data_IF_770611676968
#
_entry.id   IF_770611676968
#
_cell.length_a   1.000
_cell.length_b   1.000
_cell.length_c   1.000
_cell.angle_alpha   90.00
_cell.angle_beta   90.00
_cell.angle_gamma   90.00
#
_symmetry.space_group_name_H-M   'P 1'
#
loop_
_entity.id
_entity.type
_entity.pdbx_description
1 polymer ?
#
# COMPACT_ATOMS: atom_id res chain seq x y z
N UNK A 1 7.60 -6.63 -8.01
CA UNK A 1 6.51 -6.57 -7.91
C UNK A 1 5.33 -5.42 -8.05
N UNK A 2 4.69 -5.12 -9.09
CA UNK A 2 3.76 -4.43 -9.59
C UNK A 2 2.45 -4.64 -8.82
N UNK A 3 1.89 -3.27 -8.54
CA UNK A 3 0.48 -3.38 -7.70
C UNK A 3 -0.30 -2.04 -7.93
N UNK A 4 -1.60 -2.18 -7.98
CA UNK A 4 -2.54 -1.29 -7.53
C UNK A 4 -2.54 -0.47 -6.26
N UNK A 5 -2.94 1.15 -6.62
CA UNK A 5 -2.96 1.37 -5.32
C UNK A 5 -3.81 3.02 -5.69
N UNK A 6 -5.26 2.71 -6.39
CA UNK A 6 -5.96 3.35 -6.90
C UNK A 6 -6.44 4.57 -6.23
N UNK A 7 -7.02 4.41 -5.03
CA UNK A 7 -7.79 5.54 -3.77
C UNK A 7 -7.03 5.83 -2.77
N UNK A 8 -7.12 6.42 -2.27
CA UNK A 8 -6.28 6.57 -0.56
C UNK A 8 -7.01 6.65 0.35
N UNK A 9 -6.95 5.94 1.49
CA UNK A 9 -6.78 5.57 2.49
C UNK A 9 -8.53 5.77 2.98
N UNK A 10 -8.72 7.29 3.31
CA UNK A 10 -10.06 7.74 3.19
C UNK A 10 -10.96 7.44 2.19
N UNK A 11 -11.01 7.05 1.40
CA UNK A 11 -11.89 6.47 0.13
C UNK A 11 -12.02 4.66 0.35
N UNK A 12 -11.84 4.18 1.14
CA UNK A 12 -11.55 2.76 1.79
C UNK A 12 -13.07 2.19 1.23
N UNK A 13 -14.10 3.06 0.97
CA UNK A 13 -15.64 2.58 0.69
C UNK A 13 -15.55 2.68 -0.86
N UNK A 14 -14.79 3.81 -1.13
CA UNK A 14 -14.90 3.97 -2.69
C UNK A 14 -14.11 3.06 -3.12
N UNK A 15 -13.36 2.57 -3.01
CA UNK A 15 -12.30 1.08 -3.56
C UNK A 15 -13.19 0.03 -3.64
N UNK A 16 -13.85 -0.30 -2.77
CA UNK A 16 -14.24 -1.50 -2.54
C UNK A 16 -15.38 -1.70 -3.46
N UNK A 17 -15.70 -0.19 -3.77
CA UNK A 17 -17.41 -0.15 -4.28
C UNK A 17 -17.18 -0.14 -6.17
N UNK A 18 -15.87 -0.02 -6.17
CA UNK A 18 -14.88 -0.15 -7.18
C UNK A 18 -14.20 -1.12 -7.95
N UNK A 19 -14.06 -2.17 -7.38
CA UNK A 19 -13.26 -3.27 -7.01
C UNK A 19 -12.06 -2.49 -7.21
N UNK A 20 -11.22 -1.79 -6.59
CA UNK A 20 -9.69 -1.17 -6.33
C UNK A 20 -9.07 -1.30 -4.99
N UNK A 21 -8.26 -1.29 -4.72
CA UNK A 21 -7.07 -1.07 -3.40
C UNK A 21 -6.66 0.30 -2.64
N UNK A 22 -6.84 0.60 -2.20
CA UNK A 22 -5.66 1.51 -0.81
C UNK A 22 -4.58 1.11 -0.70
N UNK A 23 -3.84 2.15 -0.01
CA UNK A 23 -2.60 1.59 0.51
C UNK A 23 -2.52 0.92 2.18
N UNK A 24 -3.87 1.13 2.78
CA UNK A 24 -4.21 0.27 4.29
C UNK A 24 -4.51 -0.83 3.57
N UNK A 25 -4.99 -1.29 2.76
CA UNK A 25 -4.89 -2.71 2.01
C UNK A 25 -3.83 -3.77 1.85
N UNK A 26 -2.93 -2.49 0.97
CA UNK A 26 -1.61 -2.84 0.81
C UNK A 26 -0.74 -3.51 2.25
N UNK A 27 -0.89 -2.47 2.73
CA UNK A 27 0.19 -2.49 3.94
C UNK A 27 -0.74 -3.92 4.61
N UNK A 28 -1.69 -4.55 4.85
CA UNK A 28 -2.36 -6.18 5.81
C UNK A 28 -1.67 -6.90 4.49
N UNK A 29 -1.54 -6.90 3.50
CA UNK A 29 -1.26 -7.86 2.37
C UNK A 29 0.14 -7.94 2.46
N UNK A 30 0.90 -6.95 2.69
CA UNK A 30 2.52 -6.93 2.50
C UNK A 30 2.89 -7.40 3.95
N UNK A 31 2.47 -7.08 5.25
CA UNK A 31 2.84 -7.91 6.42
C UNK A 31 2.41 -8.85 6.51
N UNK A 32 1.47 -10.20 5.83
CA UNK A 32 0.86 -11.15 5.34
C UNK A 32 1.93 -11.90 4.78
N UNK A 33 2.14 -11.07 3.85
CA UNK A 33 3.54 -12.22 3.00
C UNK A 33 4.51 -12.05 3.65
N UNK A 34 4.89 -10.95 4.53
CA UNK A 34 6.28 -11.14 5.46
C UNK A 34 6.14 -12.11 6.08
N UNK A 35 5.10 -12.23 7.13
CA UNK A 35 5.15 -13.51 8.19
C UNK A 35 5.05 -14.61 7.19
N UNK A 36 4.53 -14.81 6.36
CA UNK A 36 4.76 -16.07 5.17
C UNK A 36 5.99 -16.70 4.87
N UNK A 37 6.35 -15.22 4.33
CA UNK A 37 8.18 -15.65 3.41
C UNK A 37 9.07 -15.29 3.88
N UNK A 38 9.21 -14.18 5.27
CA UNK A 38 10.59 -14.49 5.94
C UNK A 38 10.95 -12.88 5.29
N UNK A 39 10.59 -12.23 4.32
CA UNK A 39 11.10 -11.13 3.22
C UNK A 39 9.93 -10.48 2.61
N UNK A 40 9.96 -8.93 2.38
CA UNK A 40 8.81 -8.37 1.63
C UNK A 40 9.64 -8.25 0.10
N UNK A 41 8.81 -7.91 -1.16
CA UNK A 41 9.46 -7.60 -1.90
C UNK A 41 10.16 -6.48 -2.24
N UNK A 42 10.55 -6.12 -3.65
CA UNK A 42 11.02 -4.88 -3.92
C UNK A 42 9.38 -4.48 -4.76
N UNK A 43 8.58 -3.11 -4.41
CA UNK A 43 7.63 -2.94 -4.99
C UNK A 43 7.14 -1.67 -5.95
N UNK A 44 6.77 -1.44 -6.68
CA UNK A 44 6.39 -0.32 -7.66
C UNK A 44 4.88 -0.32 -7.61
N UNK A 45 4.30 0.94 -6.90
CA UNK A 45 2.87 1.27 -6.76
C UNK A 45 2.56 1.93 -7.99
N UNK A 46 1.22 1.32 -8.69
CA UNK A 46 1.03 1.84 -10.04
C UNK A 46 -0.76 1.98 -10.02
N UNK A 47 -1.23 1.98 -10.99
CA UNK A 47 -3.02 2.47 -11.17
C UNK A 47 -3.31 3.25 -10.54
N UNK A 48 -2.70 4.36 -9.90
CA UNK A 48 -3.05 5.58 -9.51
C UNK A 48 -4.12 6.53 -9.83
N UNK A 49 -5.62 6.78 -8.79
CA UNK A 49 -6.31 7.61 -9.18
C UNK A 49 -5.83 9.48 -9.26
N UNK A 50 -5.28 9.81 -10.64
CA UNK A 50 -4.99 11.36 -10.55
C UNK A 50 -5.23 12.27 -9.51
N UNK A 51 -6.89 11.88 -9.16
CA UNK A 51 -7.20 13.27 -8.08
C UNK A 51 -6.92 13.16 -6.64
N UNK A 52 -6.17 12.09 -6.45
CA UNK A 52 -5.94 11.33 -5.17
C UNK A 52 -4.21 11.21 -4.97
N UNK A 53 -3.20 11.36 -6.21
CA UNK A 53 -2.11 10.93 -6.29
C UNK A 53 -1.52 11.57 -4.87
N UNK A 54 -1.00 12.53 -4.86
CA UNK A 54 -0.38 13.10 -3.64
C UNK A 54 -0.66 12.62 -2.22
N UNK A 55 -2.14 12.42 -1.73
CA UNK A 55 -2.54 11.94 -1.01
C UNK A 55 -2.22 10.36 -0.71
N UNK A 56 -2.33 9.22 -1.71
CA UNK A 56 -1.68 8.03 -1.91
C UNK A 56 -0.05 7.99 -1.84
N UNK A 57 0.62 8.91 -2.28
CA UNK A 57 1.98 9.34 -2.32
C UNK A 57 2.28 8.92 -0.69
N UNK A 58 1.70 10.27 -0.11
CA UNK A 58 2.24 10.10 1.19
C UNK A 58 1.68 8.78 2.08
N UNK A 59 0.76 8.31 1.80
CA UNK A 59 0.05 7.13 2.51
C UNK A 59 0.96 5.70 2.14
N UNK A 60 1.57 5.74 0.87
CA UNK A 60 2.72 4.63 0.25
C UNK A 60 3.89 4.76 0.89
N UNK A 61 4.39 6.04 1.10
CA UNK A 61 5.77 6.66 1.65
C UNK A 61 5.83 6.27 3.26
N UNK A 62 5.03 6.28 4.29
CA UNK A 62 4.31 6.01 5.46
C UNK A 62 4.50 4.39 5.54
N UNK A 63 4.02 3.95 4.60
CA UNK A 63 4.52 1.80 4.11
C UNK A 63 5.17 1.47 4.61
N UNK A 64 6.44 2.59 4.07
CA UNK A 64 7.59 1.87 2.98
C UNK A 64 8.80 2.24 4.50
N UNK A 65 8.36 3.55 5.36
CA UNK A 65 9.11 4.12 6.62
C UNK A 65 8.64 2.93 7.97
N UNK A 66 7.05 2.96 8.25
CA UNK A 66 6.82 1.37 9.15
C UNK A 66 7.65 0.66 9.36
N UNK A 67 7.72 -0.41 7.56
CA UNK A 67 8.11 -1.66 7.65
C UNK A 67 9.90 -1.45 7.98
N UNK A 68 10.74 0.00 7.74
CA UNK A 68 12.05 0.15 7.89
C UNK A 68 12.00 0.17 9.77
N UNK A 69 11.16 0.97 10.33
CA UNK A 69 11.02 0.97 11.44
C UNK A 69 11.36 -0.76 12.13
N UNK A 70 10.14 -1.00 12.00
CA UNK A 70 10.61 -2.74 11.95
C UNK A 70 11.18 -3.86 11.78
N UNK A 71 12.16 -3.28 10.85
CA UNK A 71 13.68 -3.75 10.68
C UNK A 71 15.08 -3.50 10.87
N UNK A 72 14.64 -2.46 12.24
CA UNK A 72 15.49 -2.08 13.44
C UNK A 72 15.45 -2.86 14.38
N UNK A 73 17.24 -3.69 14.54
CA UNK A 73 17.22 -4.63 15.79
C UNK A 73 16.63 -3.94 17.38
#
# INVERSE_FOLDING_TARGET
MLTEVTFRNRGEQTAIDSVHMTPAYLERTLSEFKRQKGYLPKMIAGHINPPYKEEIRVEVKHLAEADMMMSLP
#
